data_IF_662888869793
#
_entry.id   IF_662888869793
#
_cell.length_a   1.000
_cell.length_b   1.000
_cell.length_c   1.000
_cell.angle_alpha   90.00
_cell.angle_beta   90.00
_cell.angle_gamma   90.00
#
_symmetry.space_group_name_H-M   'P 1'
#
loop_
_entity.id
_entity.type
_entity.pdbx_description
1 polymer ?
#
# COMPACT_ATOMS: atom_id res chain seq x y z
N UNK A 1 -5.68 16.36 17.71
CA UNK A 1 -4.08 15.61 18.05
C UNK A 1 -3.94 14.65 17.43
N UNK A 2 -2.38 14.66 16.55
CA UNK A 2 -2.11 14.00 15.94
C UNK A 2 -1.85 12.44 16.58
N UNK A 3 -1.95 11.54 16.06
CA UNK A 3 -1.49 10.01 16.46
C UNK A 3 0.31 10.08 16.73
N UNK A 4 0.64 10.18 17.95
CA UNK A 4 2.27 9.64 17.82
C UNK A 4 2.60 8.05 17.78
N UNK A 5 3.72 8.29 17.16
CA UNK A 5 4.13 6.40 17.02
C UNK A 5 3.25 5.69 17.73
N UNK A 6 3.81 5.84 19.06
CA UNK A 6 3.00 5.13 20.06
C UNK A 6 1.34 4.58 20.37
N UNK A 7 0.61 5.43 19.21
CA UNK A 7 -0.61 5.39 19.15
C UNK A 7 -1.30 4.80 17.97
N UNK A 8 0.47 4.64 17.67
CA UNK A 8 -0.17 3.97 15.98
C UNK A 8 -0.07 2.05 15.97
N UNK A 9 -0.97 1.29 15.37
CA UNK A 9 -1.20 -0.20 15.41
C UNK A 9 -1.10 -0.72 14.15
N UNK A 10 -0.22 -1.84 14.01
CA UNK A 10 -0.65 -2.24 12.77
C UNK A 10 -0.92 -3.88 12.54
N UNK A 11 -2.11 -4.03 11.74
CA UNK A 11 -3.06 -5.59 11.65
C UNK A 11 -3.22 -5.82 9.47
N UNK A 12 -3.40 -6.84 9.89
CA UNK A 12 -3.57 -6.98 8.67
C UNK A 12 -5.36 -7.17 8.07
N UNK A 13 -4.93 -6.93 6.78
CA UNK A 13 -6.46 -6.27 6.57
C UNK A 13 -7.80 -7.72 6.30
N UNK A 14 -9.07 -6.89 6.71
CA UNK A 14 -10.27 -7.83 7.07
C UNK A 14 -9.85 -9.11 5.33
N UNK A 15 -10.17 -10.17 6.32
CA UNK A 15 -10.52 -10.94 5.17
C UNK A 15 -12.00 -11.68 4.86
N UNK A 16 -12.61 -11.32 5.49
CA UNK A 16 -13.77 -12.36 5.92
C UNK A 16 -13.98 -13.95 6.40
N UNK A 17 -13.10 -14.20 6.85
CA UNK A 17 -12.64 -15.52 6.79
C UNK A 17 -11.80 -16.56 5.76
N UNK A 18 -11.76 -15.60 4.60
CA UNK A 18 -11.02 -16.04 4.19
C UNK A 18 -9.64 -16.73 3.94
N UNK A 19 -8.67 -17.74 3.49
CA UNK A 19 -7.70 -18.17 4.10
C UNK A 19 -6.64 -17.69 3.29
N UNK A 20 -6.85 -17.33 2.01
CA UNK A 20 -6.25 -16.51 0.93
C UNK A 20 -5.60 -14.74 1.23
N UNK A 21 -6.31 -14.61 2.13
CA UNK A 21 -6.61 -12.97 2.49
C UNK A 21 -7.17 -12.03 1.67
N UNK A 22 -6.92 -10.53 1.88
CA UNK A 22 -7.34 -9.40 1.08
C UNK A 22 -6.45 -8.64 0.89
N UNK A 23 -4.93 -9.08 1.12
CA UNK A 23 -3.89 -8.10 0.81
C UNK A 23 -3.66 -7.75 -0.57
N UNK A 24 -3.63 -6.72 -0.75
CA UNK A 24 -2.95 -6.30 -1.99
C UNK A 24 -1.43 -5.84 -2.25
N UNK A 25 -0.85 -6.54 -2.93
CA UNK A 25 0.27 -6.43 -3.57
C UNK A 25 0.38 -6.09 -4.54
N UNK A 26 1.00 -4.79 -4.83
CA UNK A 26 1.56 -3.45 -5.42
C UNK A 26 3.42 -3.65 -5.69
N UNK A 27 3.52 -2.91 -7.30
CA UNK A 27 4.94 -2.80 -7.66
C UNK A 27 4.69 -1.42 -8.76
N UNK A 28 6.01 -0.82 -8.10
CA UNK A 28 6.34 0.02 -8.68
C UNK A 28 7.61 -0.19 -9.63
N UNK A 29 7.71 0.12 -11.05
CA UNK A 29 8.77 -0.13 -11.79
C UNK A 29 9.57 1.08 -12.41
N UNK A 30 10.54 1.01 -12.57
CA UNK A 30 11.56 2.04 -13.57
C UNK A 30 11.73 1.45 -14.91
N UNK A 31 11.96 2.06 -15.48
CA UNK A 31 11.71 1.55 -17.46
C UNK A 31 12.43 2.62 -17.67
N UNK A 32 13.51 2.18 -18.98
CA UNK A 32 13.64 3.09 -19.95
C UNK A 32 13.27 2.86 -21.25
N UNK A 33 12.91 3.84 -22.12
CA UNK A 33 12.13 4.18 -22.94
C UNK A 33 13.41 3.54 -24.43
N UNK A 34 12.43 2.54 -24.90
CA UNK A 34 13.70 2.20 -26.16
C UNK A 34 14.37 2.90 -27.03
N UNK A 35 13.50 4.22 -27.12
CA UNK A 35 14.18 5.62 -28.07
C UNK A 35 15.24 6.70 -27.17
N UNK A 36 15.22 6.21 -25.83
CA UNK A 36 16.38 6.43 -25.08
C UNK A 36 17.88 7.22 -25.53
N UNK A 37 17.97 8.49 -25.81
CA UNK A 37 19.43 8.70 -26.22
C UNK A 37 20.65 8.55 -25.04
N UNK A 38 20.00 8.40 -23.83
CA UNK A 38 20.65 8.07 -22.61
C UNK A 38 20.61 6.86 -21.88
N UNK A 39 20.09 5.50 -22.94
CA UNK A 39 19.75 4.22 -22.19
C UNK A 39 21.02 4.01 -20.91
N UNK A 40 22.04 3.77 -21.46
CA UNK A 40 23.56 2.89 -20.64
C UNK A 40 23.20 3.79 -19.30
N UNK A 41 23.42 4.91 -19.18
CA UNK A 41 23.21 6.07 -18.06
C UNK A 41 22.19 5.72 -17.01
N UNK A 42 21.08 5.57 -17.87
CA UNK A 42 19.66 5.55 -17.18
C UNK A 42 19.77 3.88 -16.50
N UNK A 43 20.10 3.06 -17.49
CA UNK A 43 20.33 1.51 -16.80
C UNK A 43 21.25 1.52 -15.43
N UNK A 44 22.31 2.64 -15.10
CA UNK A 44 23.06 2.53 -14.50
C UNK A 44 23.01 3.48 -12.95
N UNK A 45 21.83 4.55 -13.64
CA UNK A 45 20.79 4.75 -12.53
C UNK A 45 20.01 3.48 -11.75
N UNK A 46 19.39 3.05 -12.13
CA UNK A 46 18.18 1.81 -12.45
C UNK A 46 18.86 0.95 -11.31
N UNK A 47 20.00 0.28 -11.87
CA UNK A 47 20.90 -0.60 -11.16
C UNK A 47 21.21 -0.18 -9.68
N UNK A 48 21.70 1.29 -9.50
CA UNK A 48 21.99 1.79 -8.34
C UNK A 48 21.26 2.17 -7.24
N UNK A 49 19.98 2.75 -8.12
CA UNK A 49 18.75 3.06 -7.35
C UNK A 49 17.71 2.05 -6.85
N UNK A 50 18.01 0.51 -7.18
CA UNK A 50 17.16 -0.53 -6.79
C UNK A 50 18.19 -1.27 -6.12
N UNK A 51 19.59 -0.97 -5.38
CA UNK A 51 20.38 -1.99 -5.06
C UNK A 51 20.33 -1.63 -3.67
N UNK A 52 21.18 -2.52 -2.93
CA UNK A 52 21.56 -2.69 -1.32
C UNK A 52 22.42 -1.13 -0.67
N UNK A 53 22.89 -0.92 -1.78
CA UNK A 53 23.95 0.44 -1.53
C UNK A 53 22.99 1.92 -1.51
N UNK A 54 22.22 1.99 -2.39
CA UNK A 54 20.85 2.44 -2.33
C UNK A 54 20.32 2.94 -1.25
N UNK A 55 20.02 1.53 -0.48
CA UNK A 55 19.21 1.49 1.08
C UNK A 55 20.24 2.11 1.85
N UNK A 56 21.29 1.90 1.95
CA UNK A 56 22.67 2.10 2.73
C UNK A 56 23.10 3.62 2.32
N UNK A 57 22.96 4.68 1.23
CA UNK A 57 23.03 5.65 1.11
C UNK A 57 21.79 6.21 1.42
N UNK A 58 20.46 6.13 1.56
CA UNK A 58 19.80 6.37 2.12
C UNK A 58 19.44 6.30 3.52
N UNK A 59 19.68 5.29 4.31
CA UNK A 59 19.12 5.42 5.66
C UNK A 59 20.40 6.23 6.44
N UNK A 60 21.23 6.18 5.85
CA UNK A 60 22.31 6.86 6.57
C UNK A 60 22.76 8.39 6.42
N UNK A 61 22.02 8.91 5.20
CA UNK A 61 21.78 10.47 4.93
C UNK A 61 21.30 11.21 5.85
N UNK A 62 21.53 12.17 6.33
CA UNK A 62 21.35 13.10 7.26
C UNK A 62 20.06 13.60 7.21
N UNK A 63 19.59 13.91 6.17
CA UNK A 63 18.32 14.99 5.84
C UNK A 63 17.07 13.50 5.46
N UNK A 64 17.53 12.41 5.13
CA UNK A 64 16.83 11.51 5.02
C UNK A 64 16.31 10.63 6.08
N UNK A 65 17.69 9.44 6.63
CA UNK A 65 17.36 8.19 7.57
C UNK A 65 16.42 7.13 7.27
N UNK A 66 17.06 6.03 7.51
CA UNK A 66 16.04 5.11 8.03
C UNK A 66 14.38 5.11 7.89
N UNK A 67 13.81 5.85 8.04
CA UNK A 67 12.55 6.08 8.08
C UNK A 67 12.05 6.75 6.31
N UNK A 68 13.01 6.82 5.43
CA UNK A 68 12.88 7.21 3.98
C UNK A 68 13.74 6.32 3.43
N UNK A 69 13.80 4.69 3.54
CA UNK A 69 14.13 4.01 2.92
C UNK A 69 13.38 2.88 2.20
N UNK A 70 13.10 3.00 1.09
CA UNK A 70 12.34 2.06 0.17
C UNK A 70 11.82 0.86 1.18
N UNK A 71 10.54 0.64 0.46
CA UNK A 71 9.63 -1.08 1.75
C UNK A 71 9.76 -1.99 0.76
N UNK A 72 8.93 -3.00 0.49
CA UNK A 72 8.86 -3.80 -0.07
C UNK A 72 9.68 -4.41 -1.48
N UNK A 73 11.08 -4.02 -1.79
CA UNK A 73 11.59 -4.87 -2.79
C UNK A 73 12.67 -5.72 -2.06
N UNK A 74 13.12 -5.52 -0.81
CA UNK A 74 14.02 -6.55 -0.57
C UNK A 74 14.09 -7.29 0.87
N UNK A 75 14.00 -8.33 1.05
CA UNK A 75 13.97 -9.05 2.67
C UNK A 75 15.03 -8.62 3.62
N UNK A 76 16.19 -8.47 2.62
CA UNK A 76 17.32 -7.73 3.16
C UNK A 76 17.06 -6.75 3.95
N UNK A 77 16.35 -5.74 3.50
CA UNK A 77 16.15 -4.15 4.20
C UNK A 77 15.81 -4.31 5.56
N UNK A 78 14.07 -5.60 5.32
CA UNK A 78 13.73 -5.82 6.86
C UNK A 78 14.59 -6.34 8.05
N UNK A 79 16.10 -7.10 7.56
CA UNK A 79 16.68 -7.76 8.49
C UNK A 79 17.87 -6.75 8.91
N UNK A 80 17.57 -5.18 8.50
CA UNK A 80 18.32 -4.24 8.77
C UNK A 80 17.90 -3.89 10.41
N UNK A 81 18.61 -3.54 11.35
CA UNK A 81 18.37 -3.39 13.14
C UNK A 81 17.92 -1.87 12.83
N UNK A 82 18.51 -1.18 11.57
CA UNK A 82 18.61 0.36 11.76
C UNK A 82 16.99 0.75 11.37
N UNK A 83 16.95 0.19 10.38
CA UNK A 83 15.15 0.07 9.75
C UNK A 83 14.33 -0.65 10.62
N UNK A 84 14.50 -1.44 11.49
CA UNK A 84 13.43 -2.08 12.62
C UNK A 84 13.82 -1.25 13.62
N UNK A 85 14.21 -0.69 13.99
CA UNK A 85 14.38 0.77 15.36
C UNK A 85 13.41 1.48 14.80
N UNK A 86 13.16 1.70 12.90
CA UNK A 86 12.41 3.01 12.86
C UNK A 86 10.94 2.37 12.47
N UNK A 87 10.94 1.73 11.54
CA UNK A 87 9.53 0.75 10.53
C UNK A 87 9.20 -0.50 11.99
N UNK A 88 8.17 0.29 12.74
CA UNK A 88 7.17 -0.57 13.68
C UNK A 88 6.23 -1.39 12.86
N UNK A 89 6.28 -1.17 11.39
CA UNK A 89 5.63 -1.60 10.72
C UNK A 89 5.68 -3.09 9.84
N UNK A 90 7.46 -3.07 9.97
CA UNK A 90 7.86 -4.03 9.30
C UNK A 90 7.59 -5.41 9.32
N UNK A 91 7.11 -5.77 10.38
CA UNK A 91 6.65 -7.20 10.68
C UNK A 91 5.20 -7.42 9.88
N UNK A 92 4.42 -6.25 9.96
CA UNK A 92 3.30 -6.52 9.46
C UNK A 92 2.82 -6.39 7.60
N UNK A 93 3.82 -5.56 7.59
CA UNK A 93 4.14 -5.66 5.92
C UNK A 93 4.50 -6.88 5.39
N UNK A 94 5.79 -7.09 6.12
CA UNK A 94 6.41 -8.53 5.66
C UNK A 94 5.33 -9.73 5.51
N UNK A 95 4.72 -9.56 6.48
CA UNK A 95 3.79 -10.83 6.66
C UNK A 95 2.19 -10.49 5.61
N UNK A 96 2.23 -9.32 5.06
CA UNK A 96 1.04 -9.30 4.29
C UNK A 96 1.35 -9.41 2.73
N UNK A 97 3.01 -9.01 2.71
CA UNK A 97 3.31 -9.87 1.29
C UNK A 97 3.02 -11.19 1.17
N UNK A 98 3.98 -11.72 2.38
CA UNK A 98 4.42 -13.19 2.28
C UNK A 98 2.80 -13.79 2.03
N UNK A 99 1.46 -13.61 2.80
CA UNK A 99 0.44 -13.38 2.68
C UNK A 99 -0.64 -13.13 1.13
N UNK A 100 0.16 -12.28 0.58
CA UNK A 100 -0.43 -12.05 -0.63
C UNK A 100 -0.85 -12.85 -1.44
N UNK A 101 -1.86 -12.97 -2.53
CA UNK A 101 -2.31 -14.27 -3.52
C UNK A 101 -2.65 -13.60 -4.80
N UNK A 102 -1.98 -13.37 -5.25
CA UNK A 102 -1.72 -12.82 -7.08
C UNK A 102 -2.10 -13.76 -7.91
N UNK A 103 -1.96 -14.96 -7.51
CA UNK A 103 -3.23 -16.23 -8.40
C UNK A 103 -4.72 -16.11 -8.70
N UNK A 104 -5.33 -16.08 -9.65
CA UNK A 104 -6.56 -16.46 -9.18
C UNK A 104 -7.21 -17.67 -8.38
N UNK A 105 -8.15 -17.31 -7.72
CA UNK A 105 -9.04 -17.92 -7.28
C UNK A 105 -10.78 -18.52 -6.71
N UNK A 106 -11.06 -19.42 -6.54
CA UNK A 106 -12.60 -19.05 -6.86
C UNK A 106 -13.09 -17.88 -6.47
N UNK A 107 -12.91 -17.08 -5.52
CA UNK A 107 -13.26 -15.81 -4.57
C UNK A 107 -12.67 -14.47 -5.57
N UNK A 108 -11.67 -14.67 -6.54
CA UNK A 108 -10.91 -14.17 -7.14
C UNK A 108 -10.26 -14.64 -8.57
N UNK A 109 -11.27 -14.83 -9.67
CA UNK A 109 -11.28 -15.19 -10.32
C UNK A 109 -10.44 -14.77 -11.43
N UNK A 110 -9.05 -14.05 -11.72
CA UNK A 110 -8.17 -13.49 -11.95
C UNK A 110 -7.34 -13.26 -11.44
N UNK A 111 -5.82 -12.74 -12.35
CA UNK A 111 -4.86 -12.72 -12.30
C UNK A 111 -4.00 -11.51 -12.46
N UNK A 112 -3.41 -10.76 -11.23
CA UNK A 112 -2.78 -9.25 -11.27
C UNK A 112 -3.12 -8.88 -10.30
N UNK A 113 -3.68 -7.18 -10.38
CA UNK A 113 -3.76 -6.08 -8.96
C UNK A 113 -5.21 -6.19 -8.78
N UNK A 114 -5.05 -6.71 -7.49
CA UNK A 114 -6.23 -6.35 -6.68
C UNK A 114 -7.38 -5.16 -6.63
N UNK A 115 -7.65 -4.66 -7.45
CA UNK A 115 -8.47 -3.07 -7.62
C UNK A 115 -9.68 -3.27 -8.62
N UNK A 116 -10.96 -2.15 -7.91
CA UNK A 116 -11.90 -2.62 -8.77
C UNK A 116 -11.57 -1.53 -10.25
N UNK A 117 -11.62 -2.14 -11.87
CA UNK A 117 -11.13 -1.47 -12.62
C UNK A 117 -12.34 -1.06 -12.98
N UNK A 118 -13.07 -0.28 -12.23
CA UNK A 118 -14.61 0.57 -12.67
C UNK A 118 -14.57 2.02 -13.00
N UNK A 119 -15.31 2.38 -13.68
CA UNK A 119 -15.22 3.96 -13.58
C UNK A 119 -15.71 4.86 -12.82
N UNK A 120 -16.36 4.18 -11.73
CA UNK A 120 -17.37 4.10 -10.26
C UNK A 120 -16.69 4.92 -9.30
N UNK A 121 -15.13 3.92 -9.14
CA UNK A 121 -14.05 3.59 -8.20
C UNK A 121 -13.40 4.67 -7.33
N UNK A 122 -12.86 5.89 -8.37
CA UNK A 122 -12.40 7.10 -7.74
C UNK A 122 -13.48 7.87 -7.19
N UNK A 123 -15.03 7.35 -7.40
CA UNK A 123 -15.88 8.37 -6.78
C UNK A 123 -16.28 7.69 -5.73
N UNK A 124 -16.40 6.43 -5.28
CA UNK A 124 -16.37 5.55 -3.98
C UNK A 124 -15.14 5.53 -3.36
N UNK A 125 -13.79 6.09 -3.98
CA UNK A 125 -12.94 6.07 -2.73
C UNK A 125 -12.78 7.33 -2.12
N UNK A 126 -13.08 8.57 -2.72
CA UNK A 126 -13.44 9.59 -2.63
C UNK A 126 -14.56 10.12 -1.22
N UNK A 127 -15.40 9.56 -1.53
CA UNK A 127 -16.74 9.18 -1.05
C UNK A 127 -15.96 8.62 1.12
N UNK A 128 -16.00 7.12 0.85
CA UNK A 128 -14.96 6.75 1.86
C UNK A 128 -14.21 7.09 2.54
N UNK A 129 -13.05 8.22 2.09
CA UNK A 129 -11.82 8.59 2.13
C UNK A 129 -12.34 9.67 3.22
N UNK A 130 -13.45 10.33 2.61
CA UNK A 130 -14.20 11.71 3.39
C UNK A 130 -14.93 11.06 4.74
N UNK A 131 -15.38 9.66 4.79
CA UNK A 131 -16.34 9.42 5.85
C UNK A 131 -14.89 8.98 7.42
N UNK A 132 -13.49 8.02 6.13
CA UNK A 132 -12.49 7.94 7.43
C UNK A 132 -11.87 9.05 8.13
N UNK A 133 -11.92 10.04 7.30
CA UNK A 133 -11.38 11.46 8.03
C UNK A 133 -11.75 12.10 8.19
N UNK A 134 -13.60 11.84 9.05
CA UNK A 134 -14.52 12.58 9.79
C UNK A 134 -13.94 11.60 11.37
N UNK A 135 -14.17 9.95 11.13
CA UNK A 135 -13.50 9.32 11.97
C UNK A 135 -12.30 9.93 12.73
N UNK A 136 -11.64 9.72 11.90
CA UNK A 136 -9.91 10.08 12.57
C UNK A 136 -9.77 11.56 13.16
N UNK A 137 -10.78 12.47 12.70
CA UNK A 137 -10.39 13.85 13.17
C UNK A 137 -11.64 13.69 14.38
N UNK A 138 -12.21 12.82 14.72
CA UNK A 138 -13.68 12.31 15.71
C UNK A 138 -14.61 13.26 15.48
N UNK A 139 -15.17 13.80 14.54
CA UNK A 139 -16.10 14.46 14.09
C UNK A 139 -17.45 12.98 13.73
N UNK A 140 -16.96 12.08 13.97
CA UNK A 140 -17.96 10.84 13.46
C UNK A 140 -17.25 10.03 14.51
N UNK A 141 -18.25 9.07 14.88
CA UNK A 141 -17.73 7.64 15.32
C UNK A 141 -17.03 6.92 14.04
N UNK A 142 -16.70 5.82 14.79
CA UNK A 142 -15.82 4.88 13.91
C UNK A 142 -16.97 4.09 13.29
N UNK A 143 -18.26 3.40 13.60
CA UNK A 143 -19.23 3.19 13.51
C UNK A 143 -20.16 3.73 12.43
N UNK A 144 -20.44 5.27 12.67
CA UNK A 144 -21.37 6.05 11.77
C UNK A 144 -20.51 6.72 10.56
N UNK A 145 -18.88 6.15 10.70
CA UNK A 145 -18.36 6.39 8.98
C UNK A 145 -18.38 5.08 8.50
N UNK A 146 -18.28 4.06 9.30
CA UNK A 146 -18.59 2.89 8.24
C UNK A 146 -19.60 2.60 7.77
N UNK A 147 -20.90 2.87 8.50
CA UNK A 147 -22.30 2.98 7.75
C UNK A 147 -22.60 3.67 6.97
N UNK A 148 -21.63 5.16 6.81
CA UNK A 148 -22.15 6.15 5.93
C UNK A 148 -21.38 5.60 4.76
N UNK A 149 -19.94 5.19 4.62
CA UNK A 149 -18.99 4.62 3.94
C UNK A 149 -20.06 4.00 2.81
N UNK A 150 -20.28 2.85 3.44
CA UNK A 150 -21.21 1.65 2.64
C UNK A 150 -22.68 2.21 2.02
N UNK A 151 -22.98 3.43 2.60
CA UNK A 151 -24.27 3.56 2.35
C UNK A 151 -24.14 4.25 0.72
N UNK A 152 -23.05 5.17 0.85
CA UNK A 152 -22.06 5.90 -0.23
C UNK A 152 -22.12 5.20 -1.44
N UNK A 153 -20.84 4.22 -0.79
CA UNK A 153 -20.85 3.16 -1.67
C UNK A 153 -22.01 2.45 -2.78
N UNK A 154 -22.97 1.54 -2.05
CA UNK A 154 -23.90 1.18 -2.61
C UNK A 154 -24.89 2.35 -3.11
N UNK A 155 -24.67 3.49 -3.00
CA UNK A 155 -25.75 4.39 -3.50
C UNK A 155 -25.01 4.69 -4.85
N UNK A 156 -23.79 5.05 -5.05
CA UNK A 156 -23.15 5.39 -6.61
C UNK A 156 -23.07 3.84 -7.30
N UNK A 157 -23.13 2.59 -6.68
CA UNK A 157 -22.95 1.50 -7.23
C UNK A 157 -24.19 1.38 -8.01
N UNK A 158 -25.47 1.34 -7.07
CA UNK A 158 -27.04 1.02 -7.54
C UNK A 158 -27.05 2.40 -8.72
N UNK A 159 -25.97 3.52 -8.88
CA UNK A 159 -27.07 4.44 -9.90
C UNK A 159 -25.96 4.06 -11.28
N UNK A 160 -24.85 3.71 -11.06
CA UNK A 160 -24.04 3.01 -12.42
C UNK A 160 -24.83 1.60 -12.73
N UNK A 161 -25.85 1.08 -11.86
CA UNK A 161 -26.56 -0.07 -12.50
C UNK A 161 -26.01 -0.97 -12.39
N UNK A 162 -25.24 -1.21 -10.93
CA UNK A 162 -24.96 -2.48 -10.40
C UNK A 162 -25.49 -2.78 -8.95
N UNK A 163 -25.84 -3.98 -9.21
CA UNK A 163 -27.10 -4.23 -8.55
C UNK A 163 -27.10 -5.78 -8.36
#
# INVERSE_FOLDING_TARGET
SFLTADGVAYAQSPNAGNPVGANWLWAWAMAVPAGSPNADAAKAFIEWATSKDYVQAVGNHPDFGWGSVPTGQRASTYALSEFQAVAGFAAAEMAAIESAAPAATDLKPYVGVQFAAIPEFPEVGSAVAQEMAAALSGAKSVQDALAASQAAAEAIMSEAGYN
#
